data_IF_925962874137
#
_entry.id   IF_925962874137
#
_cell.length_a   1.000
_cell.length_b   1.000
_cell.length_c   1.000
_cell.angle_alpha   90.00
_cell.angle_beta   90.00
_cell.angle_gamma   90.00
#
_symmetry.space_group_name_H-M   'P 1'
#
loop_
_entity.id
_entity.type
_entity.pdbx_description
1 polymer ?
#
# COMPACT_ATOMS: atom_id res chain seq x y z
N UNK A 1 20.65 25.53 24.69
CA UNK A 1 20.70 24.20 24.59
C UNK A 1 19.46 23.30 24.32
N UNK A 2 18.89 23.62 22.90
CA UNK A 2 17.38 22.79 22.74
C UNK A 2 18.10 21.40 22.23
N UNK A 3 17.54 20.35 22.68
CA UNK A 3 17.90 19.26 22.19
C UNK A 3 16.67 19.25 20.56
N UNK A 4 17.03 19.41 19.51
CA UNK A 4 16.61 19.10 18.54
C UNK A 4 16.11 17.53 18.24
N UNK A 5 15.40 17.34 18.91
CA UNK A 5 14.87 15.74 18.68
C UNK A 5 14.22 15.67 17.30
N UNK A 6 15.53 14.73 17.00
CA UNK A 6 15.23 14.35 15.58
C UNK A 6 14.25 12.99 15.43
N UNK A 7 13.11 13.28 15.03
CA UNK A 7 12.58 12.25 15.06
C UNK A 7 13.24 11.22 13.59
N UNK A 8 13.25 9.78 14.34
CA UNK A 8 13.95 8.76 13.26
C UNK A 8 13.50 8.71 12.35
N UNK A 9 14.57 8.69 11.43
CA UNK A 9 14.63 8.31 9.90
C UNK A 9 13.89 7.11 9.46
N UNK A 10 12.99 6.73 9.72
CA UNK A 10 12.51 4.90 9.40
C UNK A 10 11.02 5.63 9.15
N UNK A 11 10.78 7.32 8.64
CA UNK A 11 9.64 7.52 8.90
C UNK A 11 9.39 8.76 7.30
N UNK A 12 10.43 8.14 6.59
CA UNK A 12 10.60 8.83 5.34
C UNK A 12 10.03 8.73 4.36
N UNK A 13 8.42 8.96 4.51
CA UNK A 13 7.78 9.75 3.41
C UNK A 13 7.56 8.83 1.85
N UNK A 14 7.09 8.03 2.37
CA UNK A 14 6.52 7.29 0.98
C UNK A 14 5.67 8.61 -0.11
N UNK A 15 5.28 9.92 0.47
CA UNK A 15 4.48 10.96 0.51
C UNK A 15 4.52 11.73 -0.53
N UNK A 16 5.64 11.47 -1.08
CA UNK A 16 6.79 12.15 -2.52
C UNK A 16 5.60 12.03 -3.91
N UNK A 17 4.80 12.48 -4.15
CA UNK A 17 3.60 12.13 -5.40
C UNK A 17 4.42 11.43 -6.62
N UNK A 18 4.31 9.97 -6.14
CA UNK A 18 4.85 8.92 -6.83
C UNK A 18 3.74 8.84 -7.75
N UNK A 19 4.20 9.20 -9.42
CA UNK A 19 4.06 9.19 -10.78
C UNK A 19 3.77 7.45 -10.87
N UNK A 20 2.63 6.42 -10.29
CA UNK A 20 2.25 5.62 -10.10
C UNK A 20 1.57 4.76 -11.58
N UNK A 21 1.76 3.64 -12.22
CA UNK A 21 1.09 3.08 -13.10
C UNK A 21 0.01 2.24 -12.48
N UNK A 22 -1.50 3.14 -12.35
CA UNK A 22 -2.19 2.52 -11.95
C UNK A 22 -2.94 0.75 -12.44
N UNK A 23 -2.38 0.82 -13.74
CA UNK A 23 -3.21 0.19 -14.69
C UNK A 23 -1.80 -1.11 -14.24
N UNK A 24 -0.91 -0.93 -14.28
CA UNK A 24 0.41 -2.13 -14.15
C UNK A 24 0.20 -2.39 -12.97
N UNK A 25 0.21 -1.40 -11.65
CA UNK A 25 -0.18 -2.07 -10.80
C UNK A 25 -1.57 -2.84 -9.82
N UNK A 26 -2.41 -2.70 -10.45
CA UNK A 26 -3.46 -3.39 -10.72
C UNK A 26 -3.17 -4.68 -10.84
N UNK A 27 -2.83 -4.44 -12.15
CA UNK A 27 -2.69 -5.48 -12.94
C UNK A 27 -1.45 -7.14 -12.05
N UNK A 28 -0.91 -5.93 -11.52
CA UNK A 28 0.20 -7.13 -10.86
C UNK A 28 -0.59 -7.42 -9.33
N UNK A 29 -1.09 -6.42 -8.74
CA UNK A 29 -2.10 -7.08 -7.30
C UNK A 29 -2.87 -8.13 -7.39
N UNK A 30 -4.20 -8.19 -8.76
CA UNK A 30 -4.43 -9.21 -9.40
C UNK A 30 -3.25 -10.83 -9.18
N UNK A 31 -2.29 -10.61 -9.12
CA UNK A 31 -1.58 -11.63 -8.74
C UNK A 31 -0.96 -12.35 -7.42
N UNK A 32 -1.40 -11.85 -6.18
CA UNK A 32 -1.65 -11.56 -5.01
C UNK A 32 -2.71 -12.16 -4.45
N UNK A 33 -2.60 -12.78 -3.04
CA UNK A 33 -3.45 -12.97 -2.16
C UNK A 33 -4.61 -11.83 -1.90
N UNK A 34 -6.00 -12.24 -1.71
CA UNK A 34 -7.05 -10.74 -1.50
C UNK A 34 -6.58 -10.54 0.00
N UNK A 35 -5.71 -10.84 0.56
CA UNK A 35 -5.42 -10.20 1.92
C UNK A 35 -4.08 -9.37 1.52
N UNK A 36 -2.80 -10.00 0.80
CA UNK A 36 -2.10 -9.16 0.48
C UNK A 36 -2.26 -7.93 0.05
N UNK A 37 -3.55 -7.80 -1.06
CA UNK A 37 -4.15 -6.89 -1.64
C UNK A 37 -4.86 -5.67 -0.67
N UNK A 38 -5.57 -6.31 0.52
CA UNK A 38 -6.34 -5.42 1.09
C UNK A 38 -4.84 -4.55 1.92
N UNK A 39 -4.22 -5.12 2.44
CA UNK A 39 -3.07 -4.77 3.45
C UNK A 39 -1.99 -3.46 2.81
N UNK A 40 -1.89 -3.82 1.38
CA UNK A 40 -1.09 -2.86 0.26
C UNK A 40 -2.17 -1.77 0.09
N UNK A 41 -3.26 -1.89 -0.15
CA UNK A 41 -4.23 -0.62 -0.25
C UNK A 41 -4.47 -0.01 0.76
N UNK A 42 -4.53 -0.37 2.41
CA UNK A 42 -4.75 -0.01 3.58
C UNK A 42 -3.27 0.99 3.68
N UNK A 43 -2.45 0.70 3.16
CA UNK A 43 -1.15 1.37 3.64
C UNK A 43 -0.42 2.74 2.68
N UNK A 44 -1.01 2.40 1.37
CA UNK A 44 -1.22 3.55 0.31
C UNK A 44 -2.24 4.94 0.78
N UNK A 45 -1.96 6.18 0.41
CA UNK A 45 -2.31 7.45 0.07
C UNK A 45 -3.90 6.62 -0.41
N UNK A 46 -5.86 7.54 0.13
CA UNK A 46 -6.11 7.09 -0.03
C UNK A 46 -6.53 7.68 -1.54
N UNK A 47 -5.97 8.60 -2.23
CA UNK A 47 -6.14 8.85 -3.86
C UNK A 47 -5.92 7.36 -4.27
N UNK A 48 -4.33 7.20 -3.97
CA UNK A 48 -4.09 6.06 -4.95
C UNK A 48 -4.51 4.70 -4.73
N UNK A 49 -4.96 4.31 -3.44
CA UNK A 49 -5.77 3.49 -3.54
C UNK A 49 -7.42 3.50 -4.12
N UNK A 50 -7.53 4.10 -3.96
CA UNK A 50 -8.89 5.12 -4.76
C UNK A 50 -9.17 4.84 -6.44
N UNK A 51 -7.80 5.01 -6.62
CA UNK A 51 -7.68 4.72 -8.24
C UNK A 51 -6.67 3.55 -8.38
N UNK A 52 -6.66 3.00 -8.10
CA UNK A 52 -6.31 1.14 -8.18
C UNK A 52 -7.52 0.31 -7.94
N UNK A 53 -8.47 0.77 -7.07
CA UNK A 53 -9.61 -0.09 -6.80
C UNK A 53 -10.66 0.20 -7.97
N UNK A 54 -10.44 1.48 -8.46
CA UNK A 54 -11.16 1.49 -9.81
C UNK A 54 -11.08 0.29 -10.97
N UNK A 55 -9.62 -0.12 -10.87
CA UNK A 55 -8.92 -1.06 -12.08
C UNK A 55 -9.68 -2.58 -11.48
N UNK A 56 -9.92 -2.72 -10.24
CA UNK A 56 -10.18 -4.58 -9.91
C UNK A 56 -11.69 -4.66 -10.73
N UNK A 57 -11.53 -5.79 -10.92
CA UNK A 57 -13.38 -6.26 -10.79
C UNK A 57 -13.99 -6.30 -9.35
N UNK A 58 -15.43 -5.83 -9.90
CA UNK A 58 -16.36 -5.33 -8.69
C UNK A 58 -16.67 -6.62 -7.93
N UNK A 59 -16.58 -7.47 -8.13
CA UNK A 59 -16.51 -8.70 -7.05
C UNK A 59 -15.60 -9.08 -6.44
N UNK A 60 -14.05 -8.36 -7.10
CA UNK A 60 -13.01 -8.55 -5.61
C UNK A 60 -12.93 -7.31 -4.80
N UNK A 61 -13.42 -6.19 -5.81
CA UNK A 61 -13.77 -4.84 -4.86
C UNK A 61 -14.37 -4.84 -3.43
N UNK A 62 -15.84 -5.94 -3.87
CA UNK A 62 -16.50 -5.77 -2.10
C UNK A 62 -15.16 -6.58 -1.57
N UNK A 63 -15.34 -8.06 -1.85
CA UNK A 63 -14.37 -8.66 -0.54
C UNK A 63 -13.61 -7.78 0.17
N UNK A 64 -12.54 -7.09 -0.89
CA UNK A 64 -11.21 -6.29 -0.17
C UNK A 64 -11.52 -5.14 0.63
N UNK A 65 -12.88 -4.49 0.29
CA UNK A 65 -12.91 -3.58 1.36
C UNK A 65 -13.74 -3.94 2.67
N UNK A 66 -14.34 -5.06 2.86
CA UNK A 66 -14.63 -5.91 4.14
C UNK A 66 -13.30 -5.94 4.68
N UNK A 67 -11.99 -6.63 4.16
CA UNK A 67 -10.57 -6.62 4.78
C UNK A 67 -10.06 -5.65 5.40
N UNK A 68 -10.18 -4.73 4.26
CA UNK A 68 -9.27 -3.34 4.91
C UNK A 68 -10.11 -2.99 6.01
N UNK A 69 -11.21 -3.02 6.54
CA UNK A 69 -11.38 -2.77 7.55
C UNK A 69 -11.43 -3.59 8.81
N UNK A 70 -10.54 -4.95 8.37
CA UNK A 70 -10.00 -5.13 9.63
C UNK A 70 -8.41 -5.81 9.08
N UNK A 71 -7.74 -5.52 8.36
CA UNK A 71 -6.45 -5.24 8.96
C UNK A 71 -5.99 -4.62 10.56
N UNK A 72 -5.90 -5.11 11.24
CA UNK A 72 -5.53 -5.09 12.38
C UNK A 72 -4.09 -4.75 12.89
N UNK A 73 -3.82 -4.61 13.76
CA UNK A 73 -1.97 -4.31 14.03
C UNK A 73 -1.04 -5.28 13.41
N UNK A 74 -0.54 -5.63 12.16
CA UNK A 74 0.16 -6.18 11.60
C UNK A 74 1.44 -6.15 12.80
N UNK A 75 2.09 -7.45 12.78
CA UNK A 75 3.61 -7.52 13.66
C UNK A 75 4.37 -6.51 12.85
N UNK A 76 5.66 -5.79 12.72
CA UNK A 76 6.58 -5.05 12.00
C UNK A 76 6.64 -5.54 11.16
N UNK A 77 7.90 -7.06 10.89
CA UNK A 77 8.11 -7.78 10.03
C UNK A 77 7.40 -7.83 8.79
N UNK A 78 5.87 -7.76 9.11
CA UNK A 78 4.79 -8.12 8.09
C UNK A 78 4.86 -6.52 7.50
N UNK A 79 4.93 -5.66 8.53
CA UNK A 79 4.91 -4.44 7.57
C UNK A 79 6.50 -4.16 7.18
N UNK A 80 6.97 -4.55 7.19
CA UNK A 80 8.41 -4.36 6.54
C UNK A 80 8.54 -5.22 4.93
N UNK A 81 7.51 -6.38 5.09
CA UNK A 81 7.67 -7.05 3.74
C UNK A 81 6.34 -6.28 2.49
N UNK A 82 5.56 -5.57 3.36
CA UNK A 82 4.80 -4.96 2.42
C UNK A 82 5.52 -4.10 1.83
N UNK A 83 5.77 -2.94 2.60
CA UNK A 83 7.13 -1.90 2.22
C UNK A 83 8.05 -2.20 0.91
N UNK A 84 8.82 -3.65 1.36
CA UNK A 84 9.10 -4.05 0.54
C UNK A 84 8.45 -4.27 -0.89
N UNK A 85 7.31 -4.90 -0.79
CA UNK A 85 6.60 -5.08 -2.26
C UNK A 85 5.99 -4.03 -2.63
N UNK A 86 5.62 -3.32 -1.92
CA UNK A 86 5.39 -1.46 -2.69
C UNK A 86 6.04 -0.96 -3.20
N UNK A 87 7.39 -0.97 -2.59
CA UNK A 87 8.33 -0.02 -3.22
C UNK A 87 9.01 -0.94 -4.55
N UNK A 88 8.48 -2.24 -4.68
CA UNK A 88 9.11 -2.93 -5.87
C UNK A 88 7.77 -3.03 -7.04
N UNK A 89 6.51 -2.71 -6.47
CA UNK A 89 5.78 -2.32 -7.45
C UNK A 89 6.09 -1.39 -8.25
N UNK A 90 6.26 -0.08 -7.59
CA UNK A 90 6.54 1.71 -8.02
C UNK A 90 8.09 1.30 -8.86
N UNK A 91 8.61 0.60 -8.74
CA UNK A 91 10.05 0.49 -9.24
C UNK A 91 10.39 -0.17 -10.69
N UNK A 92 8.72 -0.76 -11.16
CA UNK A 92 8.95 -1.43 -12.49
C UNK A 92 8.51 -0.90 -13.98
N UNK A 93 9.48 0.34 -13.58
CA UNK A 93 9.45 1.09 -14.82
C UNK A 93 10.65 1.13 -15.95
#
# INVERSE_FOLDING_TARGET
MGASHQLPEHQRDVRGTIEMDYRAVAKNLLREQPQTIAVVLARLQKEHSSEIMKMLPDFVQADLVSRIVHVDQLPDEVLEEIDALIKSLLRQR
#
